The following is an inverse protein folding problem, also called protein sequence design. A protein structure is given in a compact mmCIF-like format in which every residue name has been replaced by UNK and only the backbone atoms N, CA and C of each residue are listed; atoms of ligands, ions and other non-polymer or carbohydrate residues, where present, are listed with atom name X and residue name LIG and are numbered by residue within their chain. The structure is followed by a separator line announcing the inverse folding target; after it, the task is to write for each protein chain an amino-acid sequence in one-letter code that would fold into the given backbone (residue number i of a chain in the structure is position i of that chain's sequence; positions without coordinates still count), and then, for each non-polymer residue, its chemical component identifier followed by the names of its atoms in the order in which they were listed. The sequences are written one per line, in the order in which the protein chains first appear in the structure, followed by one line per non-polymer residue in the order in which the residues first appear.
data_IF_595734523701
#
_entry.id   IF_595734523701
#
_cell.length_a   1.000
_cell.length_b   1.000
_cell.length_c   1.000
_cell.angle_alpha   90.00
_cell.angle_beta   90.00
_cell.angle_gamma   90.00
#
_symmetry.space_group_name_H-M   'P 1'
#
loop_
_entity.id
_entity.type
_entity.pdbx_description
1 polymer ?
#
# COMPACT_ATOMS: atom_id res chain seq x y z
N UNK A 1 9.68 0.94 -9.68
CA UNK A 1 9.70 0.88 -8.46
C UNK A 1 10.88 1.34 -7.76
N UNK A 2 12.05 0.95 -7.67
CA UNK A 2 12.79 0.96 -6.95
C UNK A 2 13.70 2.53 -7.53
N UNK A 3 13.23 2.98 -8.69
CA UNK A 3 13.61 4.03 -9.24
C UNK A 3 13.13 5.48 -8.54
N UNK A 4 11.31 5.31 -7.61
CA UNK A 4 10.73 5.54 -7.50
C UNK A 4 11.26 6.17 -5.65
N UNK A 5 11.98 5.62 -5.06
CA UNK A 5 12.01 5.32 -3.59
C UNK A 5 12.78 6.36 -3.58
N UNK A 6 12.74 7.14 -2.67
CA UNK A 6 14.03 8.28 -2.27
C UNK A 6 15.60 7.77 -2.46
N UNK A 7 16.39 7.82 -2.87
CA UNK A 7 17.73 7.71 -3.19
C UNK A 7 18.69 7.59 -1.52
N UNK A 8 17.95 8.43 -0.78
CA UNK A 8 19.14 8.18 0.67
C UNK A 8 18.27 7.68 1.34
N UNK A 9 17.52 6.31 0.62
CA UNK A 9 16.72 5.33 1.43
C UNK A 9 17.40 3.85 1.05
N UNK A 10 18.32 3.54 2.27
CA UNK A 10 18.94 2.09 1.45
C UNK A 10 18.15 1.00 2.11
N UNK A 11 17.33 0.83 2.92
CA UNK A 11 16.48 -0.28 3.58
C UNK A 11 15.49 0.34 3.88
N UNK A 12 14.33 -0.67 3.19
CA UNK A 12 12.95 -0.40 3.28
C UNK A 12 11.92 -1.47 3.95
N UNK A 13 11.08 -1.21 5.06
CA UNK A 13 10.04 -2.27 5.14
C UNK A 13 9.01 -2.24 4.04
N UNK A 14 8.89 -3.46 3.47
CA UNK A 14 7.96 -3.86 2.86
C UNK A 14 6.79 -4.82 3.44
N UNK A 15 5.64 -3.98 3.11
CA UNK A 15 4.21 -4.35 3.62
C UNK A 15 3.39 -5.32 2.10
N UNK A 16 3.78 -6.10 2.70
CA UNK A 16 3.30 -7.54 1.27
C UNK A 16 1.77 -7.36 1.26
N UNK A 17 1.27 -7.77 2.85
CA UNK A 17 -0.09 -8.02 2.44
C UNK A 17 -0.16 -7.74 4.31
N UNK A 18 -1.60 -7.39 4.61
CA UNK A 18 -2.30 -6.88 5.53
C UNK A 18 -3.74 -7.09 5.75
N UNK A 19 -4.24 -7.47 7.14
CA UNK A 19 -5.45 -8.20 6.51
C UNK A 19 -6.04 -7.82 7.56
N UNK A 20 -7.66 -7.61 8.11
CA UNK A 20 -8.71 -7.25 9.10
C UNK A 20 -9.57 -8.24 8.54
N UNK A 21 -10.27 -9.53 10.11
CA UNK A 21 -11.27 -10.20 9.70
C UNK A 21 -12.46 -9.25 9.60
N UNK A 22 -13.21 -9.05 8.53
CA UNK A 22 -14.82 -8.22 8.72
C UNK A 22 -15.68 -8.29 10.16
N UNK A 23 -15.40 -9.03 10.99
CA UNK A 23 -16.22 -8.85 12.31
C UNK A 23 -15.43 -8.30 13.00
N UNK A 24 -14.15 -7.30 12.57
CA UNK A 24 -13.45 -6.54 13.71
C UNK A 24 -13.05 -5.59 12.83
N UNK A 25 -13.64 -5.06 11.77
CA UNK A 25 -13.09 -3.83 10.89
C UNK A 25 -13.94 -2.62 11.55
N UNK A 26 -13.12 -1.47 11.16
CA UNK A 26 -13.61 0.03 11.51
C UNK A 26 -13.50 0.26 13.36
N UNK A 27 -12.24 -0.60 13.89
CA UNK A 27 -12.06 -0.27 15.07
C UNK A 27 -10.79 0.03 15.21
N UNK A 28 -10.31 0.71 13.94
CA UNK A 28 -8.56 0.59 13.99
C UNK A 28 -7.66 0.03 13.70
N UNK A 29 -8.35 -1.95 13.70
CA UNK A 29 -6.96 -2.24 13.59
C UNK A 29 -6.30 -2.37 12.90
N UNK A 30 -6.18 -2.15 11.34
CA UNK A 30 -5.65 -1.63 10.05
C UNK A 30 -4.44 -0.86 10.45
N UNK A 31 -4.58 -0.03 11.60
CA UNK A 31 -3.72 1.43 12.30
C UNK A 31 -2.70 0.50 12.85
N UNK A 32 -3.17 -0.40 13.91
CA UNK A 32 -2.38 -0.98 15.08
C UNK A 32 -1.97 -1.99 14.07
N UNK A 33 -2.07 -2.90 13.03
CA UNK A 33 -1.05 -3.52 12.50
C UNK A 33 -0.09 -3.18 12.01
N UNK A 34 -0.39 -2.00 11.10
CA UNK A 34 0.90 -0.74 10.67
C UNK A 34 1.85 -0.62 11.76
N UNK A 35 1.61 0.06 12.70
CA UNK A 35 1.93 0.30 13.98
C UNK A 35 3.09 -0.60 14.44
N UNK A 36 2.35 -1.74 14.70
CA UNK A 36 3.58 -3.00 15.10
C UNK A 36 4.14 -3.86 14.86
N UNK A 37 5.28 -3.38 15.75
CA UNK A 37 6.99 -3.63 15.96
C UNK A 37 7.79 -2.79 14.83
N UNK A 38 7.34 -1.84 14.56
CA UNK A 38 7.99 -0.33 13.85
C UNK A 38 9.09 0.18 14.83
N UNK A 39 9.58 -0.41 16.20
CA UNK A 39 10.44 -0.12 17.17
C UNK A 39 11.17 -1.19 16.53
N UNK A 40 11.50 -2.31 15.99
CA UNK A 40 12.07 -3.15 15.58
C UNK A 40 12.45 -2.87 14.27
N UNK A 41 11.45 -2.32 13.23
CA UNK A 41 11.77 -2.39 11.96
C UNK A 41 12.85 -0.89 11.57
N UNK A 42 12.84 0.11 13.06
CA UNK A 42 13.48 0.88 12.77
C UNK A 42 14.93 0.41 13.46
N UNK A 43 14.97 -0.42 14.46
CA UNK A 43 16.46 -0.91 14.67
C UNK A 43 17.20 -1.63 13.93
N UNK A 44 15.97 -2.53 12.99
CA UNK A 44 16.78 -2.99 11.95
C UNK A 44 17.38 -2.05 10.95
N UNK A 45 17.30 -0.77 10.91
CA UNK A 45 17.93 0.39 10.13
C UNK A 45 17.09 0.91 8.62
N UNK A 46 15.61 0.18 8.86
CA UNK A 46 14.92 0.73 8.00
C UNK A 46 14.68 2.31 7.49
N UNK A 47 14.76 3.06 6.89
CA UNK A 47 14.15 4.27 6.85
C UNK A 47 13.06 4.85 6.11
N UNK A 48 12.14 3.71 5.60
CA UNK A 48 10.86 3.95 4.86
C UNK A 48 9.74 2.80 4.93
N UNK A 49 8.97 3.45 4.79
CA UNK A 49 7.93 1.74 4.31
C UNK A 49 7.03 2.18 3.53
N UNK A 50 6.90 0.90 2.65
CA UNK A 50 6.15 1.04 1.65
C UNK A 50 5.28 -0.05 1.33
N UNK A 51 4.23 -0.31 0.23
CA UNK A 51 3.63 -1.18 0.27
C UNK A 51 2.88 -0.81 -1.18
N UNK A 52 2.10 -1.81 -2.34
CA UNK A 52 1.60 -1.57 -3.36
C UNK A 52 0.17 -2.17 -2.56
N UNK A 53 -0.70 -1.01 -2.45
CA UNK A 53 -1.76 -1.35 -2.32
C UNK A 53 -3.09 -1.18 -2.86
N UNK A 54 -3.59 -2.28 -3.34
CA UNK A 54 -4.96 -3.13 -4.61
C UNK A 54 -5.99 -2.77 -4.03
N UNK A 55 -6.45 -2.47 -2.75
CA UNK A 55 -7.70 -2.19 -2.28
C UNK A 55 -7.91 -0.90 -2.18
N UNK A 56 -9.21 -0.10 -1.92
CA UNK A 56 -9.47 1.60 -2.23
C UNK A 56 -9.65 1.81 -0.43
N UNK A 57 -10.03 0.69 0.02
CA UNK A 57 -9.74 0.60 1.96
C UNK A 57 -8.62 0.86 2.14
N UNK A 58 -7.62 0.11 1.92
CA UNK A 58 -5.94 0.62 1.88
C UNK A 58 -5.49 1.38 1.66
N UNK A 59 -5.54 1.97 0.16
CA UNK A 59 -5.35 3.11 -0.38
C UNK A 59 -6.01 4.65 0.73
N UNK A 60 -7.55 4.21 1.03
CA UNK A 60 -7.39 5.78 1.89
C UNK A 60 -7.15 5.38 3.23
N UNK A 61 -6.53 4.48 3.97
CA UNK A 61 -5.70 3.80 5.16
C UNK A 61 -4.40 4.47 5.04
N UNK A 62 -3.85 4.20 4.13
CA UNK A 62 -1.83 4.73 3.96
C UNK A 62 -2.39 6.15 4.07
N UNK A 63 -3.43 6.69 2.49
CA UNK A 63 -3.76 8.45 2.86
C UNK A 63 -3.75 8.99 3.74
N UNK A 64 -4.75 8.61 5.32
CA UNK A 64 -4.88 8.82 6.36
C UNK A 64 -3.62 8.76 7.41
N UNK A 65 -2.40 7.75 6.84
CA UNK A 65 -1.29 7.83 7.72
C UNK A 65 -0.25 8.48 7.06
N UNK A 66 -0.73 9.52 6.23
CA UNK A 66 0.69 10.37 5.81
C UNK A 66 1.71 9.52 4.96
N UNK A 67 1.27 8.55 4.01
CA UNK A 67 1.93 7.78 3.08
C UNK A 67 1.93 8.78 1.86
N UNK A 68 2.50 9.07 0.92
CA UNK A 68 2.63 9.41 -0.50
C UNK A 68 2.42 8.30 -1.44
N UNK A 69 1.31 8.58 -2.28
CA UNK A 69 1.59 7.99 -3.91
C UNK A 69 2.68 8.19 -4.15
N UNK A 70 3.78 7.19 -5.07
CA UNK A 70 4.70 7.27 -5.85
C UNK A 70 4.39 6.88 -7.07
N UNK A 71 3.48 6.65 -7.32
CA UNK A 71 3.13 5.94 -8.72
C UNK A 71 1.08 5.10 -8.07
N UNK A 72 0.45 5.68 -9.71
CA UNK A 72 -0.72 4.79 -9.69
C UNK A 72 -0.73 3.93 -11.15
N UNK A 73 -1.37 3.03 -10.94
CA UNK A 73 -1.62 2.18 -12.48
C UNK A 73 -3.39 2.08 -12.06
N UNK A 74 -4.30 2.77 -13.20
CA UNK A 74 -5.58 2.47 -13.33
C UNK A 74 -5.48 0.84 -14.06
N UNK A 75 -6.45 0.26 -13.16
CA UNK A 75 -7.45 -1.18 -13.88
C UNK A 75 -7.80 -0.76 -15.55
N UNK A 76 -7.92 0.48 -15.45
CA UNK A 76 -9.18 0.84 -16.64
C UNK A 76 -7.68 0.41 -18.29
N UNK A 77 -6.40 0.84 -17.73
CA UNK A 77 -5.26 1.20 -18.52
C UNK A 77 -5.29 -0.85 -18.86
N UNK A 78 -5.35 -1.80 -18.12
CA UNK A 78 -4.66 -3.28 -18.77
C UNK A 78 -6.13 -3.69 -19.19
N UNK A 79 -6.24 -3.48 -20.44
CA UNK A 79 -7.19 -4.90 -21.57
C UNK A 79 -6.87 -6.14 -22.22
N UNK A 80 -7.73 -6.77 -22.18
CA UNK A 80 -7.15 -8.40 -23.00
C UNK A 80 -7.09 -8.14 -23.97
N UNK A 81 -6.50 -9.15 -25.21
CA UNK A 81 -6.60 -8.64 -26.60
C UNK A 81 -7.48 -8.44 -27.19
N UNK A 82 -8.89 -8.52 -26.79
CA UNK A 82 -10.59 -8.12 -26.93
C UNK A 82 -10.67 -6.84 -26.26
N UNK A 83 -9.91 -5.60 -25.85
CA UNK A 83 -10.01 -4.67 -25.33
C UNK A 83 -11.24 -4.40 -24.16
N UNK A 84 -11.03 -5.48 -23.62
CA UNK A 84 -11.98 -5.54 -22.08
C UNK A 84 -11.14 -5.47 -21.38
N UNK A 85 -11.39 -4.99 -20.39
CA UNK A 85 -10.76 -4.90 -18.68
C UNK A 85 -10.33 -5.77 -17.69
N UNK A 86 -9.20 -6.16 -17.70
CA UNK A 86 -8.76 -6.99 -17.01
C UNK A 86 -9.21 -7.17 -15.90
N UNK A 87 -8.98 -6.32 -14.79
CA UNK A 87 -9.05 -6.23 -13.69
C UNK A 87 -10.72 -5.14 -13.50
N UNK A 88 -11.96 -6.10 -12.52
CA UNK A 88 -13.02 -5.79 -12.40
C UNK A 88 -12.78 -6.22 -11.00
N UNK A 89 -12.75 -5.06 -10.07
CA UNK A 89 -12.80 -5.60 -8.53
C UNK A 89 -14.42 -4.90 -8.16
N UNK A 90 -14.95 -6.16 -7.28
CA UNK A 90 -16.79 -5.72 -6.67
C UNK A 90 -16.43 -4.78 -5.68
N UNK A 91 -15.30 -4.88 -4.76
CA UNK A 91 -15.61 -3.42 -4.12
C UNK A 91 -15.05 -2.08 -4.39
N UNK A 92 -15.60 -1.93 -6.58
CA UNK A 92 -15.43 -0.49 -6.90
C UNK A 92 -13.89 0.22 -6.89
N UNK A 93 -12.75 -1.17 -6.66
CA UNK A 93 -11.23 -0.70 -6.69
C UNK A 93 -10.81 -0.17 -8.21
N UNK A 94 -10.37 0.59 -8.60
CA UNK A 94 -10.20 1.21 -9.85
C UNK A 94 -8.51 1.47 -10.30
N UNK A 95 -7.51 1.26 -9.77
CA UNK A 95 -6.20 1.35 -9.67
C UNK A 95 -5.74 0.69 -7.97
N UNK A 96 -4.53 0.22 -8.66
CA UNK A 96 -3.34 0.15 -7.37
C UNK A 96 -2.40 1.18 -7.69
N UNK A 97 -2.18 0.97 -6.15
CA UNK A 97 -1.27 2.32 -6.05
C UNK A 97 0.07 2.17 -5.01
N UNK A 98 1.20 2.52 -5.74
CA UNK A 98 2.97 2.47 -4.36
C UNK A 98 2.67 2.96 -4.39
N UNK A 99 2.52 3.46 -2.32
CA UNK A 99 2.75 4.17 -1.33
C UNK A 99 4.00 3.90 -0.86
N UNK A 100 4.19 5.22 -0.08
CA UNK A 100 5.65 5.30 0.68
C UNK A 100 5.58 6.56 1.85
N UNK A 101 6.13 5.88 2.78
CA UNK A 101 6.02 6.98 4.14
C UNK A 101 7.46 6.83 4.54
N UNK A 102 8.55 8.04 5.17
CA UNK A 102 9.83 7.98 5.79
C UNK A 102 8.78 7.02 7.34
N UNK A 103 9.82 6.38 8.00
CA UNK A 103 9.93 5.61 9.18
C UNK A 103 10.70 7.32 10.22
#
# INVERSE_FOLDING_TARGET
RWNLIPKNVNRLFYIIVMSVDQAYTRRGLGKVLLDFGMDRVSKYGARGIFSEATAMMSQGMFKKLGYNVLKEIRHADYKDKQGRRIFNCPDGTDRAQLVFRYI
#
